data_IF_428546211274
#
_entry.id   IF_428546211274
#
_cell.length_a   1.000
_cell.length_b   1.000
_cell.length_c   1.000
_cell.angle_alpha   90.00
_cell.angle_beta   90.00
_cell.angle_gamma   90.00
#
_symmetry.space_group_name_H-M   'P 1'
#
loop_
_entity.id
_entity.type
_entity.pdbx_description
1 polymer ?
#
# COMPACT_ATOMS: atom_id res chain seq x y z
N UNK A 1 8.21 3.86 -21.21
CA UNK A 1 7.62 4.56 -19.99
C UNK A 1 8.45 3.84 -18.73
N UNK A 2 8.66 4.59 -18.21
CA UNK A 2 9.46 4.54 -16.33
C UNK A 2 9.46 3.45 -15.89
N UNK A 3 10.05 1.71 -14.95
CA UNK A 3 9.37 1.29 -14.20
C UNK A 3 7.93 1.85 -13.10
N UNK A 4 6.98 1.38 -12.89
CA UNK A 4 6.35 1.01 -12.23
C UNK A 4 5.93 0.51 -10.73
N UNK A 5 5.72 0.69 -9.88
CA UNK A 5 5.47 -0.23 -8.65
C UNK A 5 4.58 0.08 -7.43
N UNK A 6 3.45 -0.62 -7.35
CA UNK A 6 3.11 -0.73 -5.77
C UNK A 6 3.54 -0.66 -4.37
N UNK A 7 3.32 -0.26 -3.43
CA UNK A 7 4.05 -0.67 -1.78
C UNK A 7 3.04 -1.18 -0.84
N UNK A 8 3.31 -1.71 -0.29
CA UNK A 8 2.57 -2.65 0.74
C UNK A 8 2.91 -2.48 2.10
N UNK A 9 2.79 -1.23 3.06
CA UNK A 9 3.49 -1.25 3.97
C UNK A 9 2.35 -1.55 5.42
N UNK A 10 2.94 -2.89 6.10
CA UNK A 10 1.95 -3.62 6.61
C UNK A 10 2.61 -3.58 8.62
N UNK A 11 1.56 -3.42 9.19
CA UNK A 11 1.92 -3.10 10.43
C UNK A 11 2.55 -4.26 10.81
N UNK A 12 3.62 -4.60 11.52
CA UNK A 12 4.10 -5.74 12.03
C UNK A 12 3.95 -5.95 14.05
N UNK A 13 3.76 -4.56 14.23
CA UNK A 13 3.65 -4.43 15.55
C UNK A 13 1.99 -5.38 16.25
N UNK A 14 0.62 -5.22 15.01
CA UNK A 14 -0.12 -5.91 15.59
C UNK A 14 -0.01 -7.40 15.67
N UNK A 15 1.10 -7.98 15.17
CA UNK A 15 1.68 -9.43 15.44
C UNK A 15 0.46 -10.44 14.50
N UNK A 16 0.08 -9.67 13.36
CA UNK A 16 -0.90 -10.86 12.44
C UNK A 16 -0.05 -11.44 11.64
N UNK A 17 -0.84 -12.88 11.88
CA UNK A 17 -0.60 -13.96 10.87
C UNK A 17 -0.29 -13.79 9.33
N UNK A 18 0.44 -14.73 8.83
CA UNK A 18 1.00 -14.23 7.00
C UNK A 18 -0.75 -14.15 6.57
N UNK A 19 -1.55 -15.16 6.82
CA UNK A 19 -2.36 -15.61 5.85
C UNK A 19 -3.18 -14.22 6.05
N UNK A 20 -3.60 -13.54 7.33
CA UNK A 20 -4.73 -12.20 7.53
C UNK A 20 -3.14 -10.74 6.50
N UNK A 21 -2.10 -10.97 7.42
CA UNK A 21 -1.50 -10.26 6.23
C UNK A 21 -1.62 -10.04 4.77
N UNK A 22 -1.48 -11.45 4.49
CA UNK A 22 -1.85 -11.11 2.39
C UNK A 22 -3.25 -11.18 2.25
N UNK A 23 -4.06 -11.57 2.96
CA UNK A 23 -5.66 -10.74 2.99
C UNK A 23 -5.60 -8.98 2.72
N UNK A 24 -4.92 -8.53 3.78
CA UNK A 24 -5.05 -6.76 3.82
C UNK A 24 -4.52 -6.24 2.82
N UNK A 25 -3.14 -7.08 2.40
CA UNK A 25 -2.26 -6.89 1.29
C UNK A 25 -2.96 -6.76 0.28
N UNK A 26 -4.15 -7.93 -0.26
CA UNK A 26 -5.00 -8.33 -1.16
C UNK A 26 -6.28 -6.79 -1.07
N UNK A 27 -6.57 -6.41 -0.04
CA UNK A 27 -7.41 -5.24 0.11
C UNK A 27 -6.89 -4.14 -0.56
N UNK A 28 -5.59 -3.86 0.23
CA UNK A 28 -4.67 -2.87 -0.15
C UNK A 28 -4.61 -2.21 -1.66
N UNK A 29 -3.98 -3.68 -2.09
CA UNK A 29 -4.22 -3.59 -3.74
C UNK A 29 -5.01 -3.21 -4.51
N UNK A 30 -6.51 -3.77 -4.12
CA UNK A 30 -7.44 -4.07 -4.46
C UNK A 30 -8.50 -2.01 -4.42
N UNK A 31 -8.26 -1.64 -3.22
CA UNK A 31 -8.62 0.21 -3.12
C UNK A 31 -7.77 0.47 -3.71
N UNK A 32 -6.25 0.58 -3.99
CA UNK A 32 -5.24 1.49 -4.89
C UNK A 32 -5.95 1.11 -6.19
N UNK A 33 -5.76 -0.24 -6.76
CA UNK A 33 -6.42 -0.10 -8.42
C UNK A 33 -7.28 0.67 -8.26
N UNK A 34 -8.68 0.11 -7.97
CA UNK A 34 -9.62 0.71 -7.98
C UNK A 34 -9.73 2.44 -8.23
N UNK A 35 -9.29 2.80 -7.14
CA UNK A 35 -8.62 4.02 -7.33
C UNK A 35 -8.34 4.66 -8.99
N UNK A 36 -7.37 4.32 -9.24
CA UNK A 36 -6.69 4.70 -10.01
C UNK A 36 -6.93 4.21 -11.66
N UNK A 37 -7.90 3.22 -11.80
CA UNK A 37 -8.07 2.59 -13.36
C UNK A 37 -9.26 3.46 -13.54
N UNK A 38 -10.23 4.31 -12.59
CA UNK A 38 -10.74 5.66 -12.95
C UNK A 38 -10.36 6.62 -12.99
N UNK A 39 -9.25 7.19 -12.40
CA UNK A 39 -8.27 8.27 -12.44
C UNK A 39 -7.37 8.07 -13.41
N UNK A 40 -6.71 7.39 -13.71
CA UNK A 40 -5.01 7.10 -14.57
C UNK A 40 -5.16 6.02 -14.93
N UNK A 41 -6.30 5.21 -16.19
CA UNK A 41 -6.53 3.92 -16.89
C UNK A 41 -5.02 3.85 -17.48
N UNK A 42 -4.58 4.88 -18.18
CA UNK A 42 -3.07 4.12 -19.05
C UNK A 42 -2.12 3.77 -17.57
N UNK A 43 -1.69 4.66 -16.83
CA UNK A 43 -0.72 4.29 -15.50
C UNK A 43 -1.23 2.83 -15.07
N UNK A 44 -2.33 2.48 -14.39
CA UNK A 44 -2.83 1.00 -14.72
C UNK A 44 -2.30 -0.07 -15.40
N UNK A 45 -2.74 0.32 -16.93
CA UNK A 45 -2.41 -0.44 -17.52
C UNK A 45 -0.96 -0.36 -18.43
N UNK A 46 -0.28 0.67 -18.05
CA UNK A 46 1.33 0.30 -17.78
C UNK A 46 2.03 -0.56 -16.56
N UNK A 47 1.26 -0.29 -15.66
CA UNK A 47 2.03 -1.43 -14.50
C UNK A 47 1.44 -2.67 -14.61
N UNK A 48 0.04 -3.17 -15.05
CA UNK A 48 0.31 -4.28 -15.41
C UNK A 48 0.61 -5.03 -16.34
N UNK A 49 1.18 -4.11 -17.25
CA UNK A 49 2.07 -4.63 -18.76
C UNK A 49 3.59 -5.16 -18.43
N UNK A 50 3.85 -4.43 -17.33
CA UNK A 50 5.26 -4.09 -16.71
C UNK A 50 5.77 -5.30 -15.62
N UNK A 51 4.45 -6.50 -15.47
CA UNK A 51 4.65 -7.25 -14.44
C UNK A 51 3.96 -6.66 -12.93
N UNK A 52 3.11 -6.01 -12.73
CA UNK A 52 2.50 -5.13 -11.67
C UNK A 52 2.98 -5.62 -10.35
N UNK A 53 4.03 -5.07 -10.57
CA UNK A 53 5.23 -4.96 -9.41
C UNK A 53 4.80 -4.79 -8.21
N UNK A 54 4.51 -5.30 -7.03
CA UNK A 54 4.04 -5.20 -5.43
C UNK A 54 5.15 -5.30 -4.24
N UNK A 55 5.64 -4.56 -3.60
CA UNK A 55 6.36 -4.88 -2.89
C UNK A 55 6.20 -4.43 -1.11
N UNK A 56 6.23 -6.16 -0.48
CA UNK A 56 5.51 -5.55 0.90
C UNK A 56 6.97 -4.74 2.06
N UNK A 57 6.60 -3.90 2.86
CA UNK A 57 7.74 -2.98 3.31
C UNK A 57 6.81 -3.86 4.72
N UNK A 58 7.69 -3.20 5.83
CA UNK A 58 7.25 -3.01 7.56
C UNK A 58 7.11 -1.52 8.15
N UNK A 59 5.87 -1.49 8.67
CA UNK A 59 5.74 -0.27 9.65
C UNK A 59 5.51 -1.02 11.15
N UNK A 60 6.19 0.18 11.66
CA UNK A 60 6.10 0.07 13.66
C UNK A 60 4.81 0.57 14.39
N UNK A 61 4.11 1.45 13.60
CA UNK A 61 3.04 1.79 14.28
C UNK A 61 1.70 2.29 12.99
N UNK A 62 0.92 2.18 14.19
CA UNK A 62 -0.42 2.97 12.90
C UNK A 62 0.43 4.65 12.59
N UNK A 63 0.86 5.45 13.42
CA UNK A 63 1.37 6.78 13.12
C UNK A 63 2.00 6.67 11.59
N UNK A 64 3.26 6.09 11.87
CA UNK A 64 3.77 5.72 10.30
C UNK A 64 3.13 5.56 9.65
N UNK A 65 1.63 4.52 9.37
CA UNK A 65 1.19 4.28 8.54
C UNK A 65 0.46 6.42 7.99
N UNK A 66 -0.07 6.83 8.72
CA UNK A 66 -0.73 7.96 9.06
C UNK A 66 0.41 8.95 7.99
N UNK A 67 1.46 8.76 8.25
CA UNK A 67 2.59 9.67 8.20
C UNK A 67 2.63 9.68 6.69
N UNK A 68 3.30 8.31 6.44
CA UNK A 68 3.43 7.55 4.74
C UNK A 68 2.14 7.90 4.48
N UNK A 69 1.29 7.84 4.41
CA UNK A 69 -0.30 8.17 3.87
C UNK A 69 -0.30 9.83 3.07
N UNK A 70 0.25 10.65 4.38
CA UNK A 70 -0.22 11.57 4.32
C UNK A 70 1.12 12.60 3.03
N UNK A 71 2.61 12.11 2.98
CA UNK A 71 3.70 12.12 2.25
C UNK A 71 3.00 12.20 1.24
N UNK A 72 2.60 10.81 0.99
CA UNK A 72 1.83 10.12 -0.40
C UNK A 72 1.18 11.08 -1.29
N UNK A 73 -0.20 11.35 -0.28
CA UNK A 73 -0.93 12.52 -0.98
C UNK A 73 -0.02 13.42 -1.42
N UNK A 74 0.49 14.04 -0.61
CA UNK A 74 0.97 15.75 -0.34
C UNK A 74 1.80 15.42 -2.13
N UNK A 75 2.54 13.80 -2.27
CA UNK A 75 3.15 13.62 -3.84
C UNK A 75 1.98 13.70 -5.09
N UNK A 76 0.86 13.45 -5.02
CA UNK A 76 0.13 12.93 -5.37
C UNK A 76 -0.12 11.41 -6.17
N UNK A 77 0.65 10.50 -4.74
CA UNK A 77 0.39 9.36 -5.05
C UNK A 77 -0.57 8.95 -4.40
N UNK A 78 -1.09 8.10 -5.35
CA UNK A 78 -2.49 6.71 -4.87
C UNK A 78 -1.72 6.12 -3.31
N UNK A 79 -2.76 6.94 -2.19
CA UNK A 79 -2.80 5.91 -1.35
C UNK A 79 -3.91 5.64 -0.65
N UNK A 80 -3.82 4.46 0.51
CA UNK A 80 -4.82 3.72 0.45
C UNK A 80 -5.23 3.07 1.30
N UNK A 81 -5.32 3.28 2.71
CA UNK A 81 -5.47 2.76 4.37
C UNK A 81 -5.92 1.84 3.86
N UNK A 82 -6.33 0.12 4.67
CA UNK A 82 -7.25 -0.43 5.14
C UNK A 82 -7.33 -0.69 6.60
N UNK A 83 -8.56 -1.12 7.29
CA UNK A 83 -8.88 -0.78 8.64
C UNK A 83 -9.76 -2.36 8.40
N UNK A 84 -9.28 -3.18 9.35
CA UNK A 84 -9.88 -4.93 9.37
C UNK A 84 -11.61 -3.79 10.16
N UNK A 85 -12.34 -4.94 9.53
CA UNK A 85 -13.90 -4.76 9.62
C UNK A 85 -13.82 -5.62 11.05
N UNK A 86 -13.45 -6.06 11.35
CA UNK A 86 -13.42 -7.06 13.09
C UNK A 86 -13.66 -8.75 13.33
N UNK A 87 -13.60 -8.81 11.78
CA UNK A 87 -13.64 -10.04 11.78
C UNK A 87 -12.49 -11.29 12.34
N UNK A 88 -11.77 -11.28 12.24
CA UNK A 88 -10.24 -11.69 12.85
C UNK A 88 -9.75 -11.02 14.47
N UNK A 89 -8.62 -11.46 14.99
CA UNK A 89 -7.42 -11.16 15.96
C UNK A 89 -7.39 -10.26 16.09
N UNK A 90 -7.83 -8.91 15.53
CA UNK A 90 -7.63 -7.47 16.10
C UNK A 90 -8.74 -6.38 16.09
N UNK A 91 -8.59 -5.55 16.56
CA UNK A 91 -10.23 -5.05 16.94
C UNK A 91 -10.86 -3.87 16.02
N UNK A 92 -11.87 -4.25 15.42
CA UNK A 92 -12.63 -3.61 14.68
C UNK A 92 -11.98 -1.73 14.34
N UNK A 93 -12.02 -1.44 13.00
CA UNK A 93 -11.65 -0.26 12.77
C UNK A 93 -9.48 0.18 12.91
N UNK A 94 -8.91 -0.87 13.17
CA UNK A 94 -8.12 -0.89 13.31
C UNK A 94 -7.01 -1.11 11.89
N UNK A 95 -6.48 0.11 11.72
CA UNK A 95 -5.35 0.47 10.69
C UNK A 95 -4.45 -1.12 10.46
N UNK A 96 -4.57 -1.48 9.20
CA UNK A 96 -3.44 -2.83 8.99
C UNK A 96 -2.64 -2.17 8.45
N UNK A 97 -2.70 -2.11 6.93
CA UNK A 97 -1.51 -2.57 5.89
C UNK A 97 -2.48 -0.91 5.09
N UNK A 98 -1.33 -0.41 4.80
CA UNK A 98 -1.34 0.77 3.54
C UNK A 98 -0.89 0.36 2.17
N UNK A 99 -1.92 0.81 1.19
CA UNK A 99 -0.91 0.46 -0.49
C UNK A 99 -0.41 1.85 -0.84
N UNK A 100 0.50 2.15 -1.39
CA UNK A 100 0.86 2.92 -2.13
C UNK A 100 0.89 2.87 -3.45
N UNK A 101 0.61 3.62 -4.45
CA UNK A 101 0.68 3.21 -5.87
C UNK A 101 -0.21 2.71 -6.64
N UNK A 102 -0.48 1.88 -7.79
CA UNK A 102 1.29 2.29 -8.38
C UNK A 102 1.06 3.25 -8.86
N UNK A 103 2.06 3.48 -9.41
CA UNK A 103 3.35 4.65 -9.85
C UNK A 103 4.55 4.86 -10.20
N UNK A 104 5.55 5.77 -10.41
CA UNK A 104 6.92 5.49 -10.79
C UNK A 104 7.75 5.03 -10.06
N UNK A 105 9.17 4.56 -10.10
CA UNK A 105 9.67 3.90 -8.99
C UNK A 105 10.48 4.92 -8.47
N UNK A 106 11.01 5.87 -8.56
CA UNK A 106 11.17 7.17 -8.49
C UNK A 106 10.53 7.97 -6.95
N UNK A 107 9.18 8.10 -7.42
CA UNK A 107 8.23 8.82 -6.60
C UNK A 107 7.21 8.18 -5.36
N UNK A 108 7.55 6.57 -5.62
CA UNK A 108 7.41 5.99 -4.29
C UNK A 108 8.26 5.62 -3.39
N UNK A 109 9.45 5.62 -4.06
CA UNK A 109 10.86 5.92 -3.14
C UNK A 109 11.09 7.06 -2.72
N UNK A 110 10.73 8.36 -2.75
CA UNK A 110 10.69 9.81 -2.08
C UNK A 110 9.73 9.03 -1.12
N UNK A 111 8.72 7.87 -0.61
CA UNK A 111 7.85 7.99 0.57
C UNK A 111 8.21 6.64 1.17
N UNK A 112 8.85 5.52 0.60
CA UNK A 112 9.05 4.39 1.31
C UNK A 112 10.37 4.20 1.15
N UNK A 113 11.47 4.66 0.58
CA UNK A 113 12.83 4.12 0.14
C UNK A 113 13.46 3.61 1.56
N UNK A 114 12.96 4.26 2.60
CA UNK A 114 13.98 4.07 4.03
C UNK A 114 13.38 2.43 5.30
N UNK A 115 11.77 2.31 4.68
CA UNK A 115 11.55 0.83 5.17
C UNK A 115 12.17 -0.45 5.02
N UNK A 116 12.08 -1.04 5.49
CA UNK A 116 12.54 -2.75 5.29
C UNK A 116 11.95 -3.38 4.68
N UNK A 117 12.23 -4.34 4.03
CA UNK A 117 10.68 -5.56 3.37
C UNK A 117 10.48 -6.14 4.70
N UNK A 118 9.21 -6.72 4.40
CA UNK A 118 8.05 -7.34 5.43
C UNK A 118 8.76 -8.79 5.77
#
# INVERSE_FOLDING_TARGET
MEPCKMVLVVRTDLGMTSGKIAAQCGHATLACYKALVKKNPKLVSHWERTGQAKIALKASSENQLIELEAIAKSLNLCARSIHDAGHTQVEAGTRTVLGIGPAPVQLVNEVTGKLRLL
#
